data_IF_981970956875
#
_entry.id   IF_981970956875
#
_cell.length_a   1.000
_cell.length_b   1.000
_cell.length_c   1.000
_cell.angle_alpha   90.00
_cell.angle_beta   90.00
_cell.angle_gamma   90.00
#
_symmetry.space_group_name_H-M   'P 1'
#
loop_
_entity.id
_entity.type
_entity.pdbx_description
1 polymer ?
#
# COMPACT_ATOMS: atom_id res chain seq x y z
N UNK A 1 2.05 -7.76 -18.56
CA UNK A 1 3.26 -7.16 -17.86
C UNK A 1 4.92 -8.07 -18.46
N UNK A 2 4.65 -9.17 -18.69
CA UNK A 2 5.60 -9.91 -19.34
C UNK A 2 6.97 -9.26 -20.38
N UNK A 3 6.04 -8.63 -21.66
CA UNK A 3 6.64 -7.14 -22.08
C UNK A 3 7.58 -5.86 -21.22
N UNK A 4 7.15 -5.30 -20.09
CA UNK A 4 7.23 -4.25 -19.53
C UNK A 4 8.54 -4.89 -18.71
N UNK A 5 8.36 -5.91 -18.35
CA UNK A 5 9.69 -6.63 -17.19
C UNK A 5 10.39 -7.09 -18.28
N UNK A 6 10.48 -7.70 -19.38
CA UNK A 6 11.78 -7.40 -20.82
C UNK A 6 11.98 -6.05 -21.03
N UNK A 7 11.94 -4.72 -21.36
CA UNK A 7 11.80 -3.61 -21.85
C UNK A 7 13.23 -2.95 -20.81
N UNK A 8 12.59 -3.61 -19.18
CA UNK A 8 13.14 -2.99 -17.78
C UNK A 8 14.60 -3.48 -18.02
N UNK A 9 14.51 -5.15 -18.22
CA UNK A 9 15.93 -5.89 -18.19
C UNK A 9 17.21 -5.59 -19.33
N UNK A 10 16.10 -4.69 -20.68
CA UNK A 10 16.99 -4.37 -21.89
C UNK A 10 17.35 -3.62 -21.31
N UNK A 11 17.04 -2.79 -20.34
CA UNK A 11 17.60 -1.27 -19.92
C UNK A 11 18.44 -1.59 -19.00
N UNK A 12 18.66 -2.13 -17.77
CA UNK A 12 19.19 -2.54 -16.67
C UNK A 12 19.26 -4.50 -16.73
N UNK A 13 20.28 -5.09 -17.64
CA UNK A 13 19.79 -6.19 -17.18
C UNK A 13 20.47 -7.02 -16.26
N UNK A 14 20.71 -6.21 -14.72
CA UNK A 14 21.15 -6.92 -13.26
C UNK A 14 20.46 -6.56 -13.04
N UNK A 15 18.83 -6.16 -13.04
CA UNK A 15 17.88 -6.12 -11.80
C UNK A 15 16.84 -7.30 -11.57
N UNK A 16 17.01 -7.53 -10.22
CA UNK A 16 15.87 -8.76 -10.40
C UNK A 16 14.89 -8.44 -10.41
N UNK A 17 14.35 -10.08 -10.10
CA UNK A 17 13.06 -9.94 -10.41
C UNK A 17 12.00 -8.98 -9.20
N UNK A 18 12.43 -9.12 -8.21
CA UNK A 18 11.97 -8.15 -7.58
C UNK A 18 11.93 -6.57 -7.26
N UNK A 19 13.33 -6.47 -7.60
CA UNK A 19 13.30 -4.74 -7.87
C UNK A 19 12.46 -4.52 -8.89
N UNK A 20 12.70 -4.97 -10.46
CA UNK A 20 11.53 -4.90 -11.70
C UNK A 20 10.49 -5.41 -10.59
N UNK A 21 9.41 -5.56 -10.01
CA UNK A 21 8.57 -5.91 -9.40
C UNK A 21 8.13 -4.50 -8.14
N UNK A 22 9.37 -3.60 -7.45
CA UNK A 22 9.21 -3.11 -6.75
C UNK A 22 9.12 -1.77 -7.88
N UNK A 23 9.95 -1.70 -8.99
CA UNK A 23 9.93 -0.59 -9.83
C UNK A 23 8.54 0.23 -10.84
N UNK A 24 7.87 -1.28 -10.99
CA UNK A 24 6.58 -1.33 -11.40
C UNK A 24 5.24 -0.83 -11.15
N UNK A 25 5.84 -1.42 -9.45
CA UNK A 25 4.50 -0.87 -8.53
C UNK A 25 4.90 0.52 -7.81
N UNK A 26 6.10 1.10 -7.76
CA UNK A 26 6.37 2.09 -7.23
C UNK A 26 6.25 3.45 -8.56
N UNK A 27 6.21 3.27 -9.34
CA UNK A 27 5.92 4.45 -10.52
C UNK A 27 4.61 4.11 -11.24
N UNK A 28 3.75 3.26 -11.04
CA UNK A 28 2.25 2.94 -11.28
C UNK A 28 1.59 4.10 -10.99
N UNK A 29 0.73 4.40 -11.97
CA UNK A 29 -0.31 5.07 -11.82
C UNK A 29 -1.12 5.01 -10.62
N UNK A 30 -1.92 5.44 -10.05
CA UNK A 30 -3.03 5.37 -9.11
C UNK A 30 -4.60 5.62 -9.41
N UNK A 31 -4.96 4.71 -9.57
CA UNK A 31 -6.63 5.35 -10.37
C UNK A 31 -7.71 5.58 -9.27
N UNK A 32 -8.14 7.19 -10.28
CA UNK A 32 -9.32 7.48 -8.93
C UNK A 32 -9.89 7.23 -9.17
N UNK A 33 -11.00 6.80 -7.40
CA UNK A 33 -12.24 6.01 -7.49
C UNK A 33 -12.12 4.46 -7.82
N UNK A 34 -11.01 3.88 -7.88
CA UNK A 34 -10.69 2.39 -7.93
C UNK A 34 -10.70 2.04 -6.73
N UNK A 35 -11.52 0.83 -6.03
CA UNK A 35 -10.90 -0.47 -4.73
C UNK A 35 -9.31 -0.75 -4.75
N UNK A 36 -8.66 -0.31 -3.73
CA UNK A 36 -7.24 -0.37 -3.97
C UNK A 36 -7.27 -2.00 -3.56
N UNK A 37 -8.21 -2.65 -2.92
CA UNK A 37 -8.01 -4.17 -3.14
C UNK A 37 -8.11 -4.85 -4.35
N UNK A 38 -8.35 -4.09 -5.59
CA UNK A 38 -8.96 -4.56 -6.93
C UNK A 38 -7.61 -4.03 -8.19
N UNK A 39 -6.96 -2.88 -7.52
CA UNK A 39 -5.89 -2.18 -8.30
C UNK A 39 -4.53 -2.43 -8.12
N UNK A 40 -4.58 -3.04 -6.49
CA UNK A 40 -3.16 -3.50 -6.34
C UNK A 40 -1.94 -1.84 -6.31
N UNK A 41 -1.34 -1.87 -6.95
CA UNK A 41 -0.23 -0.70 -6.81
C UNK A 41 -0.73 0.47 -7.91
N UNK A 42 -1.10 0.16 -9.27
CA UNK A 42 -2.02 1.18 -9.99
C UNK A 42 -2.28 0.63 -11.38
N UNK A 43 -2.24 1.34 -12.67
CA UNK A 43 -1.94 1.01 -13.73
C UNK A 43 -0.45 1.10 -14.18
N UNK A 44 0.15 0.41 -14.86
CA UNK A 44 0.80 0.35 -15.88
C UNK A 44 1.71 1.50 -16.21
N UNK A 45 2.90 2.29 -15.42
CA UNK A 45 3.27 3.47 -16.05
C UNK A 45 4.65 2.77 -16.36
N UNK A 46 4.27 2.62 -18.23
CA UNK A 46 6.21 2.53 -18.62
C UNK A 46 7.42 3.26 -18.33
N UNK A 47 6.85 4.75 -18.93
CA UNK A 47 7.76 5.97 -18.94
C UNK A 47 8.03 6.06 -17.27
N UNK A 48 7.86 5.94 -16.60
CA UNK A 48 8.32 6.36 -15.21
C UNK A 48 9.58 4.72 -14.64
N UNK A 49 8.87 3.73 -15.14
CA UNK A 49 9.32 2.52 -14.83
C UNK A 49 11.00 2.63 -15.55
N UNK A 50 10.97 2.89 -16.58
CA UNK A 50 12.06 2.83 -17.51
C UNK A 50 13.16 4.02 -16.94
N UNK A 51 12.46 4.96 -16.80
CA UNK A 51 13.05 6.06 -16.24
C UNK A 51 13.80 5.90 -15.16
N UNK A 52 13.20 5.39 -13.92
CA UNK A 52 13.48 4.76 -12.87
C UNK A 52 14.46 3.80 -12.82
N UNK A 53 14.20 2.58 -14.00
CA UNK A 53 15.37 1.58 -13.81
C UNK A 53 16.71 2.27 -14.70
N UNK A 54 16.74 3.10 -15.73
CA UNK A 54 17.74 3.70 -16.03
C UNK A 54 19.19 4.34 -14.94
N UNK A 55 18.06 4.93 -13.86
CA UNK A 55 18.74 5.68 -13.28
C UNK A 55 19.35 4.73 -11.57
N UNK A 56 19.25 3.57 -11.85
CA UNK A 56 19.31 3.10 -11.15
C UNK A 56 21.28 2.36 -11.47
N UNK A 57 21.66 1.50 -10.65
CA UNK A 57 23.50 1.26 -10.72
C UNK A 57 23.29 -0.32 -12.07
N UNK A 58 24.23 0.26 -12.75
CA UNK A 58 24.25 -1.35 -14.24
C UNK A 58 25.23 -1.88 -13.57
N UNK A 59 26.30 -1.71 -13.19
CA UNK A 59 27.79 -1.98 -12.44
C UNK A 59 27.77 -2.89 -11.25
N UNK A 60 26.85 -3.02 -11.09
CA UNK A 60 26.43 -4.23 -9.90
C UNK A 60 25.94 -5.71 -9.53
N UNK A 61 26.01 -6.44 -8.93
CA UNK A 61 25.11 -7.75 -9.21
C UNK A 61 24.04 -7.38 -7.80
N UNK A 62 22.78 -6.95 -8.11
CA UNK A 62 21.69 -7.16 -6.90
C UNK A 62 21.51 -8.52 -6.04
N UNK A 63 21.94 -9.82 -6.79
CA UNK A 63 21.56 -10.85 -6.07
C UNK A 63 22.45 -10.84 -4.84
N UNK A 64 23.84 -10.81 -5.09
CA UNK A 64 25.06 -10.34 -4.06
C UNK A 64 24.97 -9.43 -2.73
N UNK A 65 24.22 -8.19 -3.46
CA UNK A 65 24.41 -6.82 -2.65
C UNK A 65 24.17 -6.81 -1.43
N UNK A 66 24.41 -6.20 -0.51
CA UNK A 66 24.80 -5.81 1.20
C UNK A 66 23.32 -5.54 1.07
N UNK A 67 22.35 -4.86 2.40
CA UNK A 67 21.32 -4.27 2.76
C UNK A 67 22.23 -3.18 2.94
N UNK A 68 21.69 -2.21 2.48
CA UNK A 68 21.70 -0.55 2.51
C UNK A 68 22.55 -0.24 1.75
N UNK A 69 23.19 -0.76 0.58
CA UNK A 69 24.03 -0.15 0.17
C UNK A 69 22.86 0.21 -1.32
N UNK A 70 23.71 1.55 -1.99
CA UNK A 70 23.42 2.15 -2.69
C UNK A 70 23.10 1.65 -4.11
N UNK A 71 21.85 1.52 -4.42
CA UNK A 71 21.48 1.46 -5.75
C UNK A 71 21.15 1.97 -6.91
N UNK A 72 21.59 3.67 -6.55
CA UNK A 72 22.07 4.81 -7.43
C UNK A 72 23.61 5.16 -7.36
N UNK A 73 23.59 5.65 -8.78
CA UNK A 73 25.57 5.93 -8.77
C UNK A 73 25.59 7.48 -7.84
N UNK A 74 26.69 8.10 -7.79
CA UNK A 74 27.41 8.80 -6.77
C UNK A 74 26.35 10.26 -7.41
N UNK A 75 26.55 11.16 -6.70
CA UNK A 75 26.13 12.11 -6.73
C UNK A 75 24.02 12.37 -7.38
N UNK A 76 23.22 11.41 -7.48
CA UNK A 76 22.06 10.73 -7.89
C UNK A 76 20.67 11.90 -6.92
N UNK A 77 20.14 12.13 -8.07
CA UNK A 77 18.76 12.99 -7.67
C UNK A 77 17.62 11.95 -8.04
N UNK A 78 17.00 11.78 -6.89
CA UNK A 78 15.62 11.21 -7.22
C UNK A 78 14.63 11.70 -8.76
N UNK A 79 14.72 11.01 -9.48
CA UNK A 79 14.10 11.62 -11.05
C UNK A 79 12.11 12.15 -10.39
N UNK A 80 11.73 12.67 -10.97
CA UNK A 80 10.51 13.41 -10.57
C UNK A 80 9.40 12.34 -10.82
N UNK A 81 8.61 11.99 -9.82
CA UNK A 81 8.10 10.96 -9.39
C UNK A 81 6.22 11.67 -10.07
N UNK A 82 6.65 12.21 -11.59
CA UNK A 82 5.26 11.99 -12.13
C UNK A 82 5.30 11.76 -13.37
N UNK A 83 4.67 11.76 -14.14
CA UNK A 83 4.73 11.45 -15.77
C UNK A 83 3.33 12.40 -16.67
N UNK A 84 4.07 12.69 -17.95
CA UNK A 84 3.20 13.55 -18.53
C UNK A 84 2.74 12.82 -19.81
N UNK A 85 1.72 12.48 -20.22
CA UNK A 85 1.39 11.27 -21.56
C UNK A 85 0.27 12.05 -21.95
N UNK A 86 0.58 12.84 -23.29
CA UNK A 86 -0.35 13.25 -23.78
C UNK A 86 -1.07 14.73 -23.33
N UNK A 87 -0.13 15.57 -22.63
CA UNK A 87 -0.47 16.31 -21.60
C UNK A 87 -1.27 16.12 -20.58
N UNK A 88 -1.19 14.92 -20.23
CA UNK A 88 -2.44 14.37 -18.74
C UNK A 88 -1.00 13.89 -18.02
N UNK A 89 -1.09 14.41 -16.48
CA UNK A 89 -0.22 14.34 -15.46
C UNK A 89 -0.30 14.06 -14.45
N UNK A 90 0.16 12.66 -14.20
CA UNK A 90 -0.34 11.72 -13.08
C UNK A 90 1.20 11.73 -12.11
N UNK A 91 0.72 11.50 -10.40
CA UNK A 91 1.83 11.16 -9.49
C UNK A 91 2.18 9.12 -9.92
N UNK A 92 3.09 9.14 -9.34
CA UNK A 92 3.85 7.83 -8.64
C UNK A 92 3.07 7.36 -7.59
N UNK A 93 2.42 6.08 -7.76
CA UNK A 93 2.47 5.56 -6.62
C UNK A 93 2.97 5.56 -5.22
N UNK A 94 4.50 5.15 -5.50
CA UNK A 94 5.47 5.31 -4.13
C UNK A 94 5.36 4.62 -3.42
N UNK A 95 5.31 3.29 -3.65
CA UNK A 95 5.21 2.07 -2.73
C UNK A 95 5.69 0.95 -3.28
N UNK A 96 5.88 0.04 -2.72
CA UNK A 96 5.45 -1.36 -3.17
C UNK A 96 4.86 -2.49 -2.23
N UNK A 97 3.97 -3.22 -3.18
CA UNK A 97 2.88 -4.25 -2.05
C UNK A 97 3.77 -5.35 -1.69
N UNK A 98 3.91 -5.96 -0.41
CA UNK A 98 4.17 -6.85 0.59
C UNK A 98 3.45 -8.29 0.13
N UNK A 99 3.55 -9.33 1.39
CA UNK A 99 2.46 -10.12 1.20
C UNK A 99 1.12 -10.23 1.75
N UNK A 100 0.82 -8.32 2.42
CA UNK A 100 -0.27 -8.15 2.53
C UNK A 100 -0.03 -6.74 3.45
N UNK A 101 0.84 -6.12 2.81
CA UNK A 101 1.04 -4.39 3.10
C UNK A 101 1.81 -3.72 2.68
N UNK A 102 1.68 -2.25 2.25
CA UNK A 102 2.18 -1.43 1.70
C UNK A 102 3.44 -1.03 2.06
N UNK A 103 4.92 -0.72 1.32
CA UNK A 103 6.20 -0.38 1.65
C UNK A 103 6.02 0.74 1.18
N UNK A 104 6.59 1.80 2.03
CA UNK A 104 7.16 3.23 1.47
C UNK A 104 7.95 3.31 2.21
N UNK A 105 8.67 5.00 1.46
CA UNK A 105 9.56 5.65 2.53
C UNK A 105 10.89 5.98 1.54
N UNK A 106 11.41 6.90 1.63
CA UNK A 106 13.22 7.49 0.91
C UNK A 106 13.69 6.74 0.44
N UNK A 107 14.39 5.64 1.67
CA UNK A 107 15.48 4.55 1.40
C UNK A 107 14.74 3.40 0.03
N UNK A 108 13.30 3.38 -0.03
CA UNK A 108 12.77 2.29 -0.87
C UNK A 108 13.75 2.00 -2.33
N UNK A 109 13.71 3.11 -3.32
CA UNK A 109 14.41 3.52 -4.46
C UNK A 109 16.16 3.00 -3.99
N UNK A 110 16.23 4.36 -3.17
CA UNK A 110 18.07 4.63 -3.15
C UNK A 110 19.08 3.60 -2.31
N UNK A 111 18.44 2.85 -1.67
CA UNK A 111 19.20 1.61 -0.54
C UNK A 111 17.82 0.16 -0.82
N UNK A 112 19.64 -0.62 -0.63
CA UNK A 112 19.39 -1.86 -0.91
C UNK A 112 18.51 -2.34 -0.23
N UNK A 113 17.61 -3.45 -0.82
CA UNK A 113 16.65 -4.05 0.84
C UNK A 113 17.12 -5.49 0.17
N UNK A 114 17.04 -6.37 1.23
CA UNK A 114 17.62 -7.69 1.32
C UNK A 114 16.19 -8.60 0.38
N UNK A 115 15.23 -8.24 0.52
CA UNK A 115 14.23 -8.62 0.04
C UNK A 115 13.94 -8.29 -1.69
N UNK A 116 14.92 -8.00 -2.46
CA UNK A 116 15.38 -7.32 -3.60
C UNK A 116 16.34 -8.56 -4.23
N UNK A 117 16.43 -9.29 -3.28
CA UNK A 117 17.40 -10.69 -4.21
C UNK A 117 16.52 -11.82 -4.73
N UNK A 118 16.82 -12.22 -6.13
CA UNK A 118 15.92 -13.54 -6.45
C UNK A 118 15.25 -14.67 -5.89
N UNK A 119 15.73 -14.87 -4.56
CA UNK A 119 15.39 -16.25 -3.73
C UNK A 119 14.44 -15.56 -2.72
N UNK A 120 13.91 -14.74 -1.98
CA UNK A 120 13.21 -13.99 -1.45
C UNK A 120 11.84 -13.80 -2.32
N UNK A 121 10.96 -13.00 -1.53
CA UNK A 121 9.65 -12.71 -1.66
C UNK A 121 9.62 -10.49 -1.57
N UNK A 122 9.19 -9.76 -2.43
CA UNK A 122 9.23 -8.56 -1.31
C UNK A 122 8.27 -8.32 0.29
N UNK A 123 7.35 -9.41 0.55
CA UNK A 123 6.79 -9.47 1.71
C UNK A 123 8.09 -10.69 2.65
N UNK A 124 8.75 -11.05 2.58
CA UNK A 124 9.58 -11.64 3.27
C UNK A 124 10.69 -10.61 4.37
N UNK A 125 10.28 -11.27 5.73
CA UNK A 125 11.19 -10.27 6.69
C UNK A 125 9.97 -9.09 7.29
N UNK A 126 9.04 -9.27 6.64
CA UNK A 126 7.72 -8.85 7.44
C UNK A 126 7.23 -9.44 8.40
N UNK A 127 6.86 -9.44 9.82
CA UNK A 127 7.01 -9.86 10.67
C UNK A 127 5.86 -9.43 11.35
N UNK A 128 4.81 -10.20 11.90
CA UNK A 128 3.14 -10.44 12.63
C UNK A 128 3.82 -10.88 13.97
N UNK A 129 3.17 -9.80 14.86
CA UNK A 129 3.38 -10.31 16.22
C UNK A 129 3.11 -9.35 17.40
N UNK A 130 2.27 -9.51 18.50
CA UNK A 130 1.42 -8.99 19.35
C UNK A 130 0.24 -8.07 18.56
N UNK A 131 -0.35 -8.51 17.22
CA UNK A 131 -0.71 -7.79 16.76
C UNK A 131 -0.36 -7.02 15.79
N UNK A 132 0.89 -6.13 15.81
CA UNK A 132 1.50 -5.26 14.67
C UNK A 132 2.50 -6.07 13.54
N UNK A 133 2.71 -5.22 12.74
CA UNK A 133 3.45 -5.87 11.66
C UNK A 133 4.50 -4.93 11.67
N UNK A 134 6.10 -5.45 11.52
CA UNK A 134 6.88 -4.72 11.61
C UNK A 134 7.71 -5.12 10.81
N UNK A 135 8.73 -4.63 10.19
CA UNK A 135 10.01 -4.99 9.60
C UNK A 135 11.03 -5.67 10.49
N UNK A 136 11.56 -6.65 9.83
CA UNK A 136 12.68 -7.46 10.63
C UNK A 136 13.94 -6.49 9.75
N UNK A 137 14.38 -5.45 10.50
CA UNK A 137 15.51 -4.46 9.89
C UNK A 137 17.28 -4.78 10.43
N UNK A 138 16.85 -6.24 11.00
CA UNK A 138 18.21 -7.06 11.08
C UNK A 138 18.43 -7.39 9.88
N UNK A 139 17.70 -8.13 8.96
CA UNK A 139 18.34 -9.43 8.03
C UNK A 139 17.17 -8.47 6.72
N UNK A 140 16.25 -8.09 6.59
CA UNK A 140 15.95 -7.70 5.45
C UNK A 140 15.26 -5.99 5.06
N UNK A 141 15.17 -5.67 5.68
CA UNK A 141 14.94 -4.01 5.31
C UNK A 141 16.00 -3.07 6.07
N UNK A 142 16.13 -1.55 5.21
CA UNK A 142 16.27 -0.54 5.85
C UNK A 142 15.96 -0.18 6.70
N UNK A 143 16.18 1.22 7.98
CA UNK A 143 15.21 2.20 8.53
C UNK A 143 15.30 3.30 7.19
N UNK A 144 14.26 3.86 7.65
CA UNK A 144 13.41 5.05 6.63
C UNK A 144 12.62 4.45 6.12
N UNK A 145 12.15 2.95 5.95
CA UNK A 145 10.69 2.53 5.48
C UNK A 145 9.66 2.63 6.39
N UNK A 146 8.57 2.85 5.87
CA UNK A 146 6.99 3.20 6.44
C UNK A 146 6.57 1.99 6.01
N UNK A 147 5.75 0.64 7.11
CA UNK A 147 5.37 -0.11 6.67
C UNK A 147 3.80 0.91 6.53
N UNK A 148 2.46 0.11 6.14
CA UNK A 148 1.44 0.32 6.26
C UNK A 148 0.47 -0.74 5.61
N UNK A 149 -0.75 -0.98 6.27
CA UNK A 149 -1.58 -1.65 5.98
C UNK A 149 -3.17 -1.17 5.89
N UNK A 150 -3.49 0.23 5.97
CA UNK A 150 -4.50 1.10 6.11
C UNK A 150 -5.18 0.37 4.75
N UNK A 151 -6.70 0.13 4.35
CA UNK A 151 -7.14 0.07 3.14
C UNK A 151 -7.50 1.66 3.31
N UNK A 152 -6.77 2.38 2.48
CA UNK A 152 -6.91 3.79 1.83
C UNK A 152 -7.70 3.62 0.61
N UNK A 153 -8.93 4.82 0.48
CA UNK A 153 -9.51 5.22 -0.99
C UNK A 153 -8.73 5.77 -1.62
N UNK A 154 -8.64 5.54 -2.76
CA UNK A 154 -7.68 6.37 -4.10
C UNK A 154 -8.23 7.45 -4.19
N UNK A 155 -7.17 8.84 -4.19
CA UNK A 155 -7.59 10.17 -4.70
C UNK A 155 -6.84 10.69 -5.65
N UNK A 156 -5.79 9.47 -6.31
CA UNK A 156 -5.28 9.56 -7.21
C UNK A 156 -3.97 10.14 -6.48
N UNK A 157 -3.76 10.53 -5.12
CA UNK A 157 -2.64 10.94 -5.28
C UNK A 157 -1.36 9.48 -4.41
N UNK A 158 -0.14 9.88 -3.93
CA UNK A 158 0.87 8.79 -3.48
C UNK A 158 0.01 8.22 -2.43
N UNK A 159 0.14 6.85 -2.33
CA UNK A 159 -0.45 5.56 -1.21
C UNK A 159 -0.06 6.51 0.28
N UNK A 160 -0.98 7.02 0.82
CA UNK A 160 -1.00 7.47 1.96
C UNK A 160 -1.60 8.77 2.38
N UNK A 161 -1.96 9.52 1.01
CA UNK A 161 -2.45 10.65 0.44
C UNK A 161 -4.30 10.46 0.86
N UNK A 162 -4.54 8.94 0.27
CA UNK A 162 -6.22 8.98 0.64
C UNK A 162 -6.79 8.79 1.90
N UNK A 163 -7.89 8.70 2.40
CA UNK A 163 -9.01 8.95 3.36
C UNK A 163 -8.21 7.02 3.67
N UNK A 164 -7.63 6.64 4.84
CA UNK A 164 -7.97 5.76 5.64
C UNK A 164 -9.28 5.19 5.41
N UNK A 165 -9.69 4.13 4.94
CA UNK A 165 -11.25 3.25 4.52
C UNK A 165 -11.14 2.52 5.74
N UNK A 166 -10.22 1.51 6.07
CA UNK A 166 -10.33 0.71 7.07
C UNK A 166 -8.91 0.94 7.88
N UNK A 167 -8.92 1.03 9.59
CA UNK A 167 -7.54 1.16 10.10
C UNK A 167 -7.46 -0.75 10.54
N UNK A 168 -5.98 -0.71 11.22
CA UNK A 168 -6.30 -2.25 11.97
C UNK A 168 -6.98 -2.69 13.00
N UNK A 169 -7.49 -3.94 12.48
CA UNK A 169 -8.60 -4.58 13.59
C UNK A 169 -9.86 -4.60 13.42
N UNK A 170 -10.34 -3.83 12.53
CA UNK A 170 -11.88 -4.05 11.74
C UNK A 170 -11.93 -5.04 11.13
N UNK A 171 -12.96 -6.15 11.78
CA UNK A 171 -13.46 -7.25 11.28
C UNK A 171 -14.69 -6.77 10.75
N UNK A 172 -15.03 -7.32 9.65
CA UNK A 172 -16.47 -6.98 8.81
C UNK A 172 -17.55 -7.87 8.49
N UNK A 173 -18.72 -8.31 9.25
CA UNK A 173 -19.27 -9.48 8.21
C UNK A 173 -19.83 -8.93 7.06
N UNK A 174 -20.02 -11.20 6.48
CA UNK A 174 -21.10 -10.87 5.78
C UNK A 174 -21.97 -10.05 4.61
N UNK A 175 -22.35 -9.46 3.97
CA UNK A 175 -23.53 -8.67 3.65
C UNK A 175 -23.12 -7.21 3.66
N UNK A 176 -22.16 -6.73 4.35
CA UNK A 176 -22.12 -5.46 4.83
C UNK A 176 -21.59 -4.46 3.63
N UNK A 177 -22.28 -2.96 3.54
CA UNK A 177 -22.18 -2.33 2.94
C UNK A 177 -21.66 -1.14 3.28
N UNK A 178 -21.05 -0.49 2.58
CA UNK A 178 -20.52 0.88 3.12
C UNK A 178 -20.76 1.83 2.29
N UNK A 179 -20.72 3.11 2.54
CA UNK A 179 -20.74 4.24 1.33
C UNK A 179 -19.76 5.04 1.70
N UNK A 180 -19.24 5.89 0.65
CA UNK A 180 -18.67 6.75 0.26
C UNK A 180 -18.13 7.34 1.66
N UNK A 181 -16.72 8.06 1.44
CA UNK A 181 -16.10 8.73 2.59
C UNK A 181 -16.50 8.40 3.89
N UNK A 182 -15.99 6.77 3.85
CA UNK A 182 -16.40 6.57 5.29
C UNK A 182 -15.28 6.25 6.21
N UNK A 183 -14.79 6.81 7.56
CA UNK A 183 -13.54 6.05 8.02
C UNK A 183 -13.89 5.58 9.34
N UNK A 184 -13.35 4.38 9.16
CA UNK A 184 -13.64 3.40 10.46
C UNK A 184 -12.00 3.33 11.46
N UNK A 185 -12.36 3.54 12.70
CA UNK A 185 -11.15 3.65 13.39
C UNK A 185 -10.11 1.77 14.11
N UNK A 186 -9.64 1.82 14.98
CA UNK A 186 -8.84 0.63 15.28
C UNK A 186 -9.84 -0.03 16.04
N UNK A 187 -10.14 -1.55 15.87
CA UNK A 187 -10.97 -2.10 16.96
C UNK A 187 -12.38 -2.23 16.48
N UNK A 188 -12.83 -1.91 15.36
CA UNK A 188 -14.31 -1.87 15.38
C UNK A 188 -14.55 -3.07 14.77
N UNK A 189 -15.90 -3.47 15.41
CA UNK A 189 -16.31 -5.01 15.03
C UNK A 189 -17.79 -4.51 13.91
N UNK A 190 -17.87 -5.02 12.78
CA UNK A 190 -19.43 -4.89 12.26
C UNK A 190 -19.49 -6.48 12.11
N UNK A 191 -20.94 -6.34 12.40
CA UNK A 191 -21.49 -7.53 11.97
C UNK A 191 -22.14 -8.01 10.87
N UNK A 192 -23.11 -9.04 10.64
CA UNK A 192 -23.46 -9.11 9.06
C UNK A 192 -24.63 -8.08 8.37
N UNK A 193 -25.10 -8.05 7.67
CA UNK A 193 -25.86 -6.88 7.00
C UNK A 193 -26.01 -5.80 7.11
N UNK A 194 -24.83 -4.95 8.07
CA UNK A 194 -24.61 -3.76 7.85
C UNK A 194 -24.80 -2.69 7.01
N UNK A 195 -25.80 -1.55 6.83
CA UNK A 195 -25.35 -0.70 6.11
C UNK A 195 -24.91 0.88 6.74
N UNK A 196 -24.20 1.55 6.28
CA UNK A 196 -23.16 2.20 6.05
C UNK A 196 -23.47 3.47 5.13
N UNK A 197 -24.08 4.56 5.72
CA UNK A 197 -24.54 5.70 4.61
C UNK A 197 -22.93 6.16 4.55
N UNK A 198 -23.08 7.49 3.17
CA UNK A 198 -21.71 8.23 3.03
C UNK A 198 -20.99 9.23 3.78
N UNK A 199 -19.99 9.28 4.26
CA UNK A 199 -19.07 10.35 5.63
C UNK A 199 -19.37 9.77 6.44
N UNK A 200 -19.68 8.88 6.95
CA UNK A 200 -19.55 8.44 8.31
C UNK A 200 -18.51 8.40 8.89
N UNK A 201 -17.87 8.38 10.01
CA UNK A 201 -16.72 8.38 10.63
C UNK A 201 -16.98 7.53 11.84
N UNK A 202 -16.31 6.21 12.31
CA UNK A 202 -16.38 5.39 12.96
C UNK A 202 -15.34 5.38 13.84
N UNK A 203 -15.27 5.79 15.88
CA UNK A 203 -14.18 5.58 16.32
C UNK A 203 -13.68 4.74 16.53
N UNK A 204 -12.80 4.54 17.39
CA UNK A 204 -12.10 3.40 18.39
C UNK A 204 -13.05 2.48 19.09
N UNK A 205 -12.71 1.27 18.63
CA UNK A 205 -13.25 0.33 19.64
C UNK A 205 -14.44 -0.25 19.70
N UNK A 206 -15.89 0.38 18.45
CA UNK A 206 -17.05 0.29 17.94
C UNK A 206 -17.57 -0.77 18.09
N UNK A 207 -18.59 -1.43 18.40
CA UNK A 207 -19.03 -2.71 17.76
C UNK A 207 -20.47 -2.64 17.19
N UNK A 208 -20.92 -2.89 16.07
CA UNK A 208 -21.99 -2.78 15.27
C UNK A 208 -22.34 -4.53 15.01
N UNK A 209 -24.02 -4.39 15.77
CA UNK A 209 -24.42 -5.69 15.92
C UNK A 209 -24.89 -5.54 14.40
N UNK A 210 -25.68 -6.93 13.87
CA UNK A 210 -26.57 -7.30 12.99
C UNK A 210 -27.54 -6.25 12.26
N UNK A 211 -27.47 -5.91 11.10
CA UNK A 211 -28.75 -5.21 10.40
C UNK A 211 -28.97 -3.68 10.60
N UNK A 212 -28.38 -3.79 11.14
CA UNK A 212 -27.72 -1.79 11.91
C UNK A 212 -27.42 -0.88 10.30
N UNK A 213 -28.60 0.00 10.17
CA UNK A 213 -28.19 0.82 9.22
C UNK A 213 -27.82 2.24 10.26
N UNK A 214 -26.50 2.77 9.69
CA UNK A 214 -25.83 4.05 9.87
C UNK A 214 -26.42 4.79 8.77
N UNK A 215 -27.04 6.17 8.89
CA UNK A 215 -27.27 6.67 8.06
C UNK A 215 -26.21 7.80 7.51
N UNK A 216 -26.37 8.73 6.78
CA UNK A 216 -24.96 9.61 5.90
C UNK A 216 -24.97 10.67 7.18
N UNK A 217 -23.38 10.80 6.82
CA UNK A 217 -22.80 11.84 7.72
C UNK A 217 -22.92 11.73 9.27
N UNK A 218 -23.06 10.68 9.88
CA UNK A 218 -22.82 9.98 11.62
C UNK A 218 -21.70 9.77 11.55
N UNK A 219 -21.81 10.52 13.09
CA UNK A 219 -20.55 10.70 13.61
C UNK A 219 -20.78 9.30 14.88
N UNK A 220 -19.78 8.23 14.79
CA UNK A 220 -20.01 7.32 16.09
C UNK A 220 -19.01 7.44 16.79
N UNK A 221 -18.88 7.90 18.14
CA UNK A 221 -17.68 7.91 18.94
C UNK A 221 -16.98 6.69 19.43
N UNK A 222 -16.17 6.79 20.17
CA UNK A 222 -15.27 5.58 20.70
C UNK A 222 -16.15 5.00 21.90
N UNK A 223 -15.41 3.40 21.78
CA UNK A 223 -16.42 2.73 22.70
C UNK A 223 -17.63 2.13 22.27
N UNK A 224 -18.97 2.68 21.31
CA UNK A 224 -19.96 2.74 21.15
C UNK A 224 -20.56 1.64 20.62
N UNK A 225 -21.54 1.14 21.87
CA UNK A 225 -22.11 0.04 21.14
C UNK A 225 -23.76 0.00 20.20
N UNK A 226 -23.32 -0.67 18.67
CA UNK A 226 -24.86 -0.20 18.55
C UNK A 226 -25.38 -1.63 17.61
N UNK A 227 -26.64 -2.02 18.59
CA UNK A 227 -27.31 -3.15 18.57
C UNK A 227 -28.55 -3.07 17.81
N UNK A 228 -28.99 -4.19 17.51
CA UNK A 228 -30.70 -4.75 17.33
C UNK A 228 -30.88 -4.88 18.79
N UNK A 229 -32.18 -5.05 19.27
CA UNK A 229 -32.74 -5.30 20.15
C UNK A 229 -32.49 -6.57 20.86
N UNK A 230 -31.21 -7.36 19.96
CA UNK A 230 -30.94 -8.76 20.62
C UNK A 230 -30.77 -8.79 22.12
N UNK A 231 -31.07 -9.42 22.65
CA UNK A 231 -30.38 -9.18 24.51
C UNK A 231 -29.45 -9.65 24.72
N UNK A 232 -28.29 -10.18 23.38
CA UNK A 232 -26.88 -9.97 24.19
C UNK A 232 -26.09 -9.10 23.64
N UNK A 233 -26.99 -7.80 23.55
CA UNK A 233 -26.39 -6.17 23.79
C UNK A 233 -27.24 -5.41 24.58
N UNK A 234 -27.64 -5.55 25.46
CA UNK A 234 -28.71 -5.11 26.66
C UNK A 234 -27.63 -4.91 28.10
#
# INVERSE_FOLDING_TARGET
MAGAAALLLEVNPNLTPNMIRMIMQYTAQPINGAKTLEQGAGQLNMEGAVRLARSLRTGVDFNTLAKGATTVPSGWTMPTTNTTISGHTFSWAQHAIGKFTHISGSNLVSQFQTVYKSEHLLGTGINFGAGQFSFNTTTYFTTGLTLSRHTVTSNGQPFGAGTTYMSYGVLVGDGVLVGDGVLVGDGVLVADGVLVGDGVLVGDGVLVGDGVLVGDGVLVGDSVLLGDDTPAMQ
#
